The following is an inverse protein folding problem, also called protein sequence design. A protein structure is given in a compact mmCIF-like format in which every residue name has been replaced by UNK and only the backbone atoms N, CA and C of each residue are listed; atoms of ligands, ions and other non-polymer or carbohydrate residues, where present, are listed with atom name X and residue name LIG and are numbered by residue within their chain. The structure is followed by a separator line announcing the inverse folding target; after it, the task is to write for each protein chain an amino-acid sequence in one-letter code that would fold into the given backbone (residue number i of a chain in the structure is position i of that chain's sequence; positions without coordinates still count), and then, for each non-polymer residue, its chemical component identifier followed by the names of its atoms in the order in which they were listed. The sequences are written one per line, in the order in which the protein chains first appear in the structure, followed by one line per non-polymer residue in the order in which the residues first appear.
data_IF_920413695202
#
_entry.id   IF_920413695202
#
_cell.length_a   1.000
_cell.length_b   1.000
_cell.length_c   1.000
_cell.angle_alpha   90.00
_cell.angle_beta   90.00
_cell.angle_gamma   90.00
#
_symmetry.space_group_name_H-M   'P 1'
#
loop_
_entity.id
_entity.type
_entity.pdbx_description
1 polymer ?
#
# COMPACT_ATOMS: atom_id res chain seq x y z
N UNK A 1 19.18 10.05 8.47
CA UNK A 1 18.01 10.53 7.78
C UNK A 1 17.00 9.69 8.12
N UNK A 2 16.07 10.12 9.38
CA UNK A 2 15.10 9.23 9.64
C UNK A 2 14.25 8.96 8.23
N UNK A 3 13.94 7.81 8.25
CA UNK A 3 13.76 7.20 7.14
C UNK A 3 11.68 7.28 7.14
N UNK A 4 11.45 7.97 6.15
CA UNK A 4 10.18 8.02 6.53
C UNK A 4 9.17 7.18 6.47
N UNK A 5 8.22 6.94 6.86
CA UNK A 5 7.48 6.06 6.85
C UNK A 5 5.83 6.16 6.77
N UNK A 6 4.83 5.68 5.81
CA UNK A 6 3.82 6.17 5.43
C UNK A 6 2.65 5.09 6.41
N UNK A 7 2.14 5.52 7.07
CA UNK A 7 0.74 4.27 7.48
C UNK A 7 -0.02 4.44 6.91
N UNK A 8 0.10 3.26 6.97
CA UNK A 8 -1.16 2.47 6.31
C UNK A 8 -1.97 1.53 6.96
N UNK A 9 -2.39 1.66 8.28
CA UNK A 9 -3.44 1.59 8.84
C UNK A 9 -3.18 0.45 9.67
N UNK A 10 -3.75 0.37 11.14
CA UNK A 10 -3.49 -0.72 12.54
C UNK A 10 -2.16 -0.87 12.80
N UNK A 11 -1.24 0.30 12.79
CA UNK A 11 -0.11 0.26 13.28
C UNK A 11 1.05 -0.37 12.20
N UNK A 12 0.38 -0.63 10.88
CA UNK A 12 1.23 -1.07 9.80
C UNK A 12 1.28 0.29 9.06
N UNK A 13 2.91 0.27 8.83
CA UNK A 13 3.72 1.10 8.19
C UNK A 13 4.26 0.92 6.95
N UNK A 14 4.87 1.76 5.70
CA UNK A 14 5.19 1.07 4.85
C UNK A 14 6.74 2.20 4.40
N UNK A 15 7.82 2.22 3.72
CA UNK A 15 8.60 3.50 3.28
C UNK A 15 8.17 3.52 2.66
N UNK A 16 8.19 4.94 2.36
CA UNK A 16 7.49 6.00 1.77
C UNK A 16 8.00 6.19 -0.23
N UNK A 17 9.30 6.14 0.51
CA UNK A 17 10.08 6.28 -0.81
C UNK A 17 10.02 5.17 -1.84
N UNK A 18 9.40 4.06 -1.31
CA UNK A 18 9.60 2.75 -2.14
C UNK A 18 7.99 2.48 -2.56
N UNK A 19 7.07 3.49 -2.56
CA UNK A 19 5.39 3.09 -3.18
C UNK A 19 5.73 3.76 -4.28
N UNK A 20 5.70 3.02 -5.24
CA UNK A 20 5.18 3.08 -6.64
C UNK A 20 3.91 3.68 -6.77
N UNK A 21 2.73 3.47 -6.17
CA UNK A 21 1.50 2.91 -6.63
C UNK A 21 0.52 2.84 -4.77
N UNK A 22 -0.50 3.86 -5.41
CA UNK A 22 -1.44 3.30 -4.37
C UNK A 22 -2.99 3.58 -5.15
N UNK A 23 -3.63 1.97 -5.39
CA UNK A 23 -4.83 2.04 -6.06
C UNK A 23 -5.94 1.30 -5.20
N UNK A 24 -7.15 1.43 -5.63
CA UNK A 24 -8.17 0.60 -5.18
C UNK A 24 -8.86 -0.66 -5.63
N UNK A 25 -9.16 -1.59 -4.88
CA UNK A 25 -9.12 -2.90 -5.57
C UNK A 25 -10.32 -3.53 -5.87
N UNK A 26 -11.05 -2.44 -6.52
CA UNK A 26 -12.39 -2.71 -6.49
C UNK A 26 -12.43 -3.27 -8.55
N UNK A 27 -11.28 -3.27 -9.14
CA UNK A 27 -11.72 -3.63 -10.92
C UNK A 27 -10.44 -5.32 -10.88
N UNK A 28 -11.52 -5.91 -12.31
CA UNK A 28 -10.57 -7.15 -12.40
C UNK A 28 -9.34 -7.09 -12.69
N UNK A 29 -8.61 -6.24 -12.94
CA UNK A 29 -7.25 -6.22 -12.64
C UNK A 29 -6.41 -6.28 -11.52
N UNK A 30 -7.09 -5.54 -10.29
CA UNK A 30 -6.69 -5.31 -9.16
C UNK A 30 -7.09 -6.78 -8.59
N UNK A 31 -7.76 -7.49 -8.17
CA UNK A 31 -8.31 -8.95 -7.94
C UNK A 31 -6.55 -9.50 -9.10
N UNK A 32 -6.73 -9.68 -10.14
CA UNK A 32 -5.55 -10.42 -10.46
C UNK A 32 -3.90 -9.84 -10.06
N UNK A 33 -3.79 -8.85 -9.96
CA UNK A 33 -2.56 -8.55 -8.65
C UNK A 33 -2.33 -8.77 -7.81
N UNK A 34 -3.37 -8.87 -7.18
CA UNK A 34 -3.53 -9.71 -6.15
C UNK A 34 -3.55 -10.93 -5.73
N UNK A 35 -3.49 -12.13 -6.88
CA UNK A 35 -3.74 -13.20 -6.62
C UNK A 35 -2.65 -13.45 -7.18
N UNK A 36 -2.30 -13.03 -8.71
CA UNK A 36 -0.33 -12.90 -9.12
C UNK A 36 0.57 -12.95 -7.90
N UNK A 37 0.29 -11.80 -6.93
CA UNK A 37 1.53 -11.46 -5.78
C UNK A 37 1.21 -12.85 -4.87
N UNK A 38 -0.02 -12.76 -4.55
CA UNK A 38 0.08 -14.50 -3.57
C UNK A 38 0.72 -15.53 -4.46
N UNK A 39 0.54 -15.76 -5.45
CA UNK A 39 0.62 -17.08 -5.79
C UNK A 39 2.45 -17.13 -6.14
N UNK A 40 3.08 -15.70 -6.25
CA UNK A 40 4.71 -15.66 -6.48
C UNK A 40 4.86 -15.04 -5.18
N UNK A 41 4.37 -15.41 -3.93
CA UNK A 41 4.83 -14.95 -2.00
C UNK A 41 4.94 -13.56 -2.44
N UNK A 42 5.17 -12.97 -2.93
CA UNK A 42 4.86 -11.01 -2.66
C UNK A 42 3.79 -10.30 -1.82
N UNK A 43 3.25 -11.15 -1.56
CA UNK A 43 1.72 -9.91 -1.26
C UNK A 43 1.63 -10.21 0.05
N UNK A 44 1.81 -8.79 0.85
CA UNK A 44 1.68 -8.89 2.07
C UNK A 44 0.60 -7.96 2.49
N UNK A 45 -0.18 -9.31 3.52
CA UNK A 45 -1.36 -8.79 3.90
C UNK A 45 -1.32 -7.72 5.36
N UNK A 46 -1.57 -6.85 5.11
CA UNK A 46 -1.46 -5.79 6.23
C UNK A 46 -3.38 -5.38 6.23
N UNK A 47 -4.34 -5.93 6.24
CA UNK A 47 -5.40 -5.52 6.16
C UNK A 47 -5.98 -6.15 7.70
N UNK A 48 -5.55 -7.03 8.69
CA UNK A 48 -5.94 -7.20 9.95
C UNK A 48 -7.06 -7.65 10.12
N UNK A 49 -7.65 -8.76 8.91
CA UNK A 49 -8.37 -9.91 9.01
C UNK A 49 -10.02 -8.60 8.47
N UNK A 50 -9.68 -7.75 8.25
CA UNK A 50 -10.62 -6.66 7.29
C UNK A 50 -10.46 -6.32 6.02
N UNK A 51 -12.01 -6.07 5.36
CA UNK A 51 -12.38 -5.82 3.87
C UNK A 51 -10.67 -4.97 3.44
N UNK A 52 -10.04 -5.36 2.34
CA UNK A 52 -9.08 -5.10 1.43
C UNK A 52 -9.85 -3.70 0.60
N UNK A 53 -9.28 -2.45 1.25
CA UNK A 53 -9.48 -0.85 0.74
C UNK A 53 -9.08 -0.59 -0.04
N UNK A 54 -7.46 -0.80 0.19
CA UNK A 54 -6.43 -0.07 -1.11
C UNK A 54 -5.41 -1.27 -1.17
N UNK A 55 -4.89 -1.35 -2.38
CA UNK A 55 -3.21 -1.81 -2.83
C UNK A 55 -2.47 -0.86 -2.51
N UNK A 56 -1.33 -1.31 -2.17
CA UNK A 56 0.40 -0.50 -1.75
C UNK A 56 1.04 -1.44 -3.17
N UNK A 57 1.58 -0.63 -4.03
CA UNK A 57 2.72 -1.31 -4.85
C UNK A 57 4.16 -0.62 -4.52
N UNK A 58 4.84 -1.65 -3.69
CA UNK A 58 6.34 -1.70 -3.81
C UNK A 58 7.25 -1.65 -5.26
N UNK A 59 8.53 -0.70 -5.07
CA UNK A 59 9.77 -0.59 -5.92
C UNK A 59 10.39 -2.25 -6.23
N UNK A 60 10.23 -2.98 -4.96
CA UNK A 60 10.37 -4.44 -4.97
C UNK A 60 9.22 -4.86 -5.45
N UNK A 61 8.25 -4.80 -6.32
CA UNK A 61 7.30 -5.67 -7.01
C UNK A 61 6.06 -5.60 -5.63
N UNK A 62 6.70 -5.87 -4.40
CA UNK A 62 5.74 -6.27 -3.20
C UNK A 62 4.39 -5.73 -3.26
N UNK A 63 3.27 -6.28 -2.73
CA UNK A 63 2.07 -5.88 -3.22
C UNK A 63 1.69 -5.82 -1.69
N UNK A 64 1.33 -4.67 -1.03
CA UNK A 64 0.98 -4.63 0.10
C UNK A 64 -0.76 -3.96 0.07
N UNK A 65 -1.43 -5.33 0.70
CA UNK A 65 -2.88 -5.10 1.05
C UNK A 65 -3.43 -4.20 2.33
N UNK A 66 -3.69 -2.79 1.70
CA UNK A 66 -4.54 -2.52 3.34
C UNK A 66 -6.21 -2.06 3.36
N UNK A 67 -6.49 -2.35 4.43
CA UNK A 67 -8.03 -2.09 5.42
C UNK A 67 -8.22 -0.07 4.89
N UNK A 68 -7.19 0.48 4.88
CA UNK A 68 -7.30 1.75 4.87
C UNK A 68 -7.82 2.39 3.30
N UNK A 69 -8.85 3.09 3.09
CA UNK A 69 -9.15 3.75 1.72
C UNK A 69 -7.93 4.04 1.08
N UNK A 70 -8.09 4.14 -0.32
CA UNK A 70 -6.39 4.49 -1.16
C UNK A 70 -6.68 6.13 -1.24
N UNK A 71 -7.48 6.56 -1.03
CA UNK A 71 -7.37 8.20 -0.89
C UNK A 71 -7.10 8.63 -0.19
N UNK A 72 -7.40 8.01 1.36
CA UNK A 72 -6.98 8.26 2.48
C UNK A 72 -5.30 8.24 3.19
N UNK A 73 -4.97 6.57 2.03
CA UNK A 73 -3.32 6.88 2.18
C UNK A 73 -2.52 7.32 1.29
N UNK A 74 -3.44 8.18 0.41
CA UNK A 74 -2.43 8.89 -0.90
C UNK A 74 -2.89 10.28 -0.24
N UNK A 75 -3.06 11.03 0.17
CA UNK A 75 -3.55 11.93 1.31
C UNK A 75 -2.01 12.30 2.06
N UNK A 76 -1.89 10.84 3.14
CA UNK A 76 -0.84 10.91 3.62
C UNK A 76 0.47 10.88 3.30
N UNK A 77 0.36 10.15 2.22
CA UNK A 77 1.58 10.05 1.28
C UNK A 77 2.15 11.56 0.13
N UNK A 78 1.01 12.04 -0.08
CA UNK A 78 1.49 13.74 -0.42
C UNK A 78 1.81 14.37 0.71
N UNK A 79 1.35 14.78 2.13
CA UNK A 79 1.83 15.04 3.20
C UNK A 79 3.04 15.34 3.34
N UNK A 80 3.33 13.60 3.91
CA UNK A 80 5.03 12.99 3.97
C UNK A 80 5.91 13.41 2.57
N UNK A 81 5.25 13.44 0.97
CA UNK A 81 6.24 14.07 0.62
C UNK A 81 6.72 15.37 0.09
N UNK A 82 5.54 16.34 0.93
CA UNK A 82 5.61 17.85 1.00
C UNK A 82 6.93 18.30 2.25
N UNK A 83 6.73 17.40 3.13
CA UNK A 83 7.58 17.56 4.47
C UNK A 83 9.33 16.93 4.02
N UNK A 84 9.19 16.01 3.21
CA UNK A 84 10.74 15.52 2.53
C UNK A 84 11.38 16.65 1.44
N UNK A 85 10.58 17.76 1.17
CA UNK A 85 11.10 18.60 -0.03
C UNK A 85 11.37 20.32 0.85
#
# INVERSE_FOLDING_TARGET
MDQALLNIGFGSTVVSERVVAIVAPNSAPMKRLKDEAREQRRLIDATHGRRTRSIIVLDSNHVVLSAIQAETISQRFALLRAEAE
#
